data_IF_525620071252
#
_entry.id   IF_525620071252
#
_cell.length_a   1.000
_cell.length_b   1.000
_cell.length_c   1.000
_cell.angle_alpha   90.00
_cell.angle_beta   90.00
_cell.angle_gamma   90.00
#
_symmetry.space_group_name_H-M   'P 1'
#
loop_
_entity.id
_entity.type
_entity.pdbx_description
1 polymer ?
#
# COMPACT_ATOMS: atom_id res chain seq x y z
N UNK A 1 -23.92 1.10 -7.50
CA UNK A 1 -24.95 1.71 -8.01
C UNK A 1 -26.19 1.83 -6.99
N UNK A 2 -26.68 3.24 -6.89
CA UNK A 2 -28.01 3.67 -6.00
C UNK A 2 -29.09 3.14 -6.84
N UNK A 3 -30.15 2.74 -6.09
CA UNK A 3 -31.69 2.76 -6.55
C UNK A 3 -32.58 2.41 -5.53
N UNK A 4 -33.21 3.70 -5.46
CA UNK A 4 -34.01 4.05 -3.69
C UNK A 4 -32.83 3.65 -2.87
N UNK A 5 -34.00 2.45 -1.93
CA UNK A 5 -33.39 2.21 -0.97
C UNK A 5 -32.36 0.65 -1.07
N UNK A 6 -31.90 0.81 -1.93
CA UNK A 6 -31.34 0.08 -2.07
C UNK A 6 -29.40 0.11 -2.47
N UNK A 7 -28.37 -0.54 -2.37
CA UNK A 7 -27.04 -0.15 -2.97
C UNK A 7 -27.10 -1.72 -3.40
N UNK A 8 -26.41 -1.34 -4.78
CA UNK A 8 -25.29 -3.08 -5.18
C UNK A 8 -24.31 -2.33 -5.49
N UNK A 9 -23.22 -3.26 -4.87
CA UNK A 9 -21.82 -3.32 -5.00
C UNK A 9 -21.34 -4.34 -5.60
N UNK A 10 -20.67 -3.88 -6.57
CA UNK A 10 -19.50 -4.38 -7.12
C UNK A 10 -18.17 -5.34 -6.72
N UNK A 11 -17.77 -5.82 -6.05
CA UNK A 11 -16.67 -6.44 -5.65
C UNK A 11 -15.76 -5.84 -6.23
N UNK A 12 -14.37 -5.45 -6.62
CA UNK A 12 -13.91 -5.75 -7.64
C UNK A 12 -12.88 -6.99 -7.96
N UNK A 13 -13.52 -7.89 -7.00
CA UNK A 13 -12.01 -9.44 -6.96
C UNK A 13 -13.85 -10.61 -7.33
N UNK A 14 -14.72 -10.12 -7.34
CA UNK A 14 -15.91 -10.89 -8.11
C UNK A 14 -16.38 -10.66 -9.52
N UNK A 15 -16.54 -11.95 -10.36
CA UNK A 15 -16.89 -11.59 -11.64
C UNK A 15 -18.50 -11.70 -11.78
N UNK A 16 -19.00 -12.69 -11.31
CA UNK A 16 -20.14 -13.19 -11.71
C UNK A 16 -21.28 -12.81 -10.02
N UNK A 17 -20.54 -12.10 -9.19
CA UNK A 17 -21.73 -12.04 -8.05
C UNK A 17 -21.66 -10.18 -7.91
N UNK A 18 -22.34 -10.08 -7.21
CA UNK A 18 -22.35 -8.53 -6.43
C UNK A 18 -23.38 -8.74 -5.10
N UNK A 19 -23.64 -7.94 -4.22
CA UNK A 19 -24.04 -7.24 -3.02
C UNK A 19 -24.81 -6.29 -3.22
N UNK A 20 -25.83 -6.72 -2.71
CA UNK A 20 -27.20 -5.80 -2.84
C UNK A 20 -27.58 -5.53 -1.28
N UNK A 21 -27.17 -4.48 -0.73
CA UNK A 21 -27.75 -3.80 0.56
C UNK A 21 -29.16 -3.24 0.64
N UNK A 22 -30.23 -3.84 1.22
CA UNK A 22 -31.73 -3.06 1.62
C UNK A 22 -31.60 -1.95 3.02
N UNK A 23 -31.84 -0.95 2.33
CA UNK A 23 -32.34 -0.38 3.38
C UNK A 23 -33.87 0.25 4.34
N UNK A 24 -33.93 0.09 5.37
CA UNK A 24 -35.67 0.87 5.68
C UNK A 24 -34.67 2.17 7.16
N UNK A 25 -35.32 3.29 5.82
CA UNK A 25 -34.48 4.26 6.86
C UNK A 25 -32.97 4.77 6.48
N UNK A 26 -32.64 4.78 8.12
CA UNK A 26 -31.16 4.85 8.22
C UNK A 26 -30.35 2.99 8.55
N UNK A 27 -31.46 2.34 8.39
CA UNK A 27 -31.70 0.82 9.21
C UNK A 27 -30.59 -0.27 7.94
N UNK A 28 -29.89 -0.90 7.87
CA UNK A 28 -30.02 -2.32 7.24
C UNK A 28 -31.04 -3.14 7.42
N UNK A 29 -31.76 -3.43 6.08
CA UNK A 29 -33.09 -4.58 6.23
C UNK A 29 -32.45 -6.10 6.02
N UNK A 30 -32.01 -5.86 4.65
CA UNK A 30 -31.33 -7.03 4.44
C UNK A 30 -29.87 -6.47 3.73
N UNK A 31 -29.22 -7.63 3.35
CA UNK A 31 -27.79 -7.73 2.92
C UNK A 31 -28.11 -9.24 2.03
N UNK A 32 -28.02 -8.70 0.43
CA UNK A 32 -28.17 -10.36 -0.91
C UNK A 32 -27.24 -10.37 -1.04
N UNK A 33 -27.22 -11.82 -2.02
CA UNK A 33 -25.59 -11.74 -2.65
C UNK A 33 -26.68 -12.52 -4.34
N UNK A 34 -26.26 -11.67 -4.94
CA UNK A 34 -27.63 -11.63 -6.67
C UNK A 34 -26.33 -11.74 -7.79
N UNK A 35 -26.85 -12.55 -9.06
CA UNK A 35 -25.92 -12.37 -10.26
C UNK A 35 -26.78 -10.76 -10.67
N UNK A 36 -25.40 -10.32 -11.05
CA UNK A 36 -25.67 -8.92 -12.17
C UNK A 36 -26.34 -9.16 -13.07
N UNK A 37 -26.01 -9.77 -13.85
CA UNK A 37 -26.67 -10.01 -15.46
C UNK A 37 -27.85 -10.52 -15.13
N UNK A 38 -28.33 -11.61 -14.35
CA UNK A 38 -29.85 -12.33 -14.23
C UNK A 38 -30.87 -11.60 -12.78
N UNK A 39 -30.01 -10.69 -12.29
CA UNK A 39 -30.60 -10.59 -10.72
C UNK A 39 -30.94 -11.41 -9.97
N UNK A 40 -30.88 -12.83 -9.98
CA UNK A 40 -31.05 -13.51 -9.33
C UNK A 40 -30.62 -13.66 -7.70
N UNK A 41 -31.23 -13.41 -6.97
CA UNK A 41 -30.57 -13.47 -5.07
C UNK A 41 -30.46 -15.08 -5.24
N UNK A 42 -28.80 -14.93 -5.04
CA UNK A 42 -28.05 -16.16 -4.47
C UNK A 42 -28.31 -16.87 -3.36
N UNK A 43 -28.25 -15.98 -2.34
CA UNK A 43 -27.94 -16.00 -0.72
C UNK A 43 -28.48 -14.44 0.08
N UNK A 44 -28.90 -14.91 1.16
CA UNK A 44 -29.38 -13.51 1.69
C UNK A 44 -27.73 -13.67 3.12
N UNK A 45 -27.38 -12.93 3.46
CA UNK A 45 -26.34 -12.66 4.40
C UNK A 45 -27.03 -11.65 5.53
N UNK A 46 -26.32 -12.01 6.67
CA UNK A 46 -26.67 -11.28 7.72
C UNK A 46 -25.45 -10.40 7.87
N UNK A 47 -24.03 -10.94 7.38
CA UNK A 47 -22.71 -9.44 7.00
C UNK A 47 -22.13 -9.74 6.05
N UNK A 48 -21.58 -8.80 5.61
CA UNK A 48 -20.67 -8.99 4.40
C UNK A 48 -19.35 -8.00 4.90
N UNK A 49 -18.57 -8.49 3.95
CA UNK A 49 -17.15 -8.14 3.73
C UNK A 49 -16.67 -6.65 2.82
N UNK A 50 -16.38 -5.60 2.90
CA UNK A 50 -16.43 -5.39 0.88
C UNK A 50 -14.92 -4.95 1.44
N UNK A 51 -13.87 -5.29 0.54
CA UNK A 51 -12.17 -5.34 0.61
C UNK A 51 -12.28 -4.08 -0.48
N UNK A 52 -11.37 -3.39 0.06
CA UNK A 52 -10.79 -2.19 -0.76
C UNK A 52 -10.22 -2.45 -2.65
N UNK A 53 -10.61 -2.13 -3.60
CA UNK A 53 -10.07 -2.60 -5.03
C UNK A 53 -8.84 -1.96 -5.04
N UNK A 54 -8.32 -1.16 -4.62
CA UNK A 54 -6.71 -0.66 -4.59
C UNK A 54 -6.39 -0.54 -3.11
N UNK A 55 -4.66 -0.46 -3.07
CA UNK A 55 -3.79 -0.17 -2.13
C UNK A 55 -3.92 1.31 -1.27
N UNK A 56 -3.48 0.83 -0.27
CA UNK A 56 -3.58 2.55 0.84
C UNK A 56 -4.77 3.09 0.94
N UNK A 57 -5.88 2.22 0.87
CA UNK A 57 -7.30 2.99 1.12
C UNK A 57 -6.84 2.81 2.59
N UNK A 58 -7.75 4.15 3.28
CA UNK A 58 -7.75 4.02 4.99
C UNK A 58 -8.75 5.44 4.92
N UNK A 59 -9.17 5.67 6.73
CA UNK A 59 -10.37 6.19 6.72
C UNK A 59 -9.55 7.66 6.92
N UNK A 60 -10.48 8.84 6.62
CA UNK A 60 -10.00 10.18 6.58
C UNK A 60 -9.26 10.82 7.46
N UNK A 61 -9.61 10.21 8.82
CA UNK A 61 -9.18 10.88 10.09
C UNK A 61 -7.13 10.10 9.97
N UNK A 62 -7.17 8.84 9.38
CA UNK A 62 -5.94 8.12 9.22
C UNK A 62 -5.40 9.15 8.26
N UNK A 63 -5.63 9.31 7.30
CA UNK A 63 -5.15 10.10 6.02
C UNK A 63 -4.45 11.37 6.44
N UNK A 64 -5.42 11.98 7.64
CA UNK A 64 -5.01 13.38 7.02
C UNK A 64 -3.76 13.29 8.58
N UNK A 65 -3.77 12.78 9.59
CA UNK A 65 -2.47 12.46 10.23
C UNK A 65 -1.14 12.39 9.34
N UNK A 66 -1.35 11.28 8.70
CA UNK A 66 -0.48 10.98 7.31
C UNK A 66 -0.17 12.31 6.96
N UNK A 67 -0.86 12.86 6.24
CA UNK A 67 -0.61 14.45 5.84
C UNK A 67 0.10 15.34 6.58
N UNK A 68 -0.65 15.59 7.83
CA UNK A 68 0.22 16.24 9.07
C UNK A 68 2.21 15.89 9.16
N UNK A 69 2.21 14.84 9.19
CA UNK A 69 3.35 13.86 9.24
C UNK A 69 4.18 14.19 7.77
N UNK A 70 3.43 14.34 6.96
CA UNK A 70 3.94 14.12 5.26
C UNK A 70 4.85 16.00 5.69
N UNK A 71 3.69 17.02 6.09
CA UNK A 71 3.90 18.24 5.67
C UNK A 71 5.48 18.41 6.80
N UNK A 72 5.69 18.14 8.02
CA UNK A 72 6.56 18.28 8.60
C UNK A 72 7.95 17.52 8.08
N UNK A 73 7.64 16.18 7.51
CA UNK A 73 8.68 15.99 6.60
C UNK A 73 8.97 16.73 5.82
N UNK A 74 8.27 17.56 4.69
CA UNK A 74 8.88 18.72 3.73
C UNK A 74 9.73 19.56 4.33
N UNK A 75 9.17 19.98 5.61
CA UNK A 75 9.74 21.59 5.89
C UNK A 75 11.09 21.30 6.24
N UNK A 76 11.27 19.76 7.07
CA UNK A 76 12.73 19.72 7.15
C UNK A 76 13.41 19.33 6.11
N UNK A 77 12.71 18.52 4.82
CA UNK A 77 13.44 18.63 3.95
C UNK A 77 14.32 19.50 3.17
N UNK A 78 13.05 20.78 2.75
CA UNK A 78 13.07 22.09 2.18
C UNK A 78 14.30 22.84 2.86
N UNK A 79 14.11 22.72 4.35
CA UNK A 79 14.99 23.42 5.18
C UNK A 79 16.51 23.27 4.86
N UNK A 80 16.75 21.90 4.64
CA UNK A 80 17.76 20.66 3.76
C UNK A 80 18.49 21.99 2.80
N UNK A 81 17.51 21.21 1.95
CA UNK A 81 18.42 21.79 0.81
C UNK A 81 18.25 23.41 0.61
N UNK A 82 17.55 23.91 1.27
CA UNK A 82 18.15 25.39 1.39
C UNK A 82 19.16 25.71 1.74
N UNK A 83 19.37 25.29 3.13
CA UNK A 83 20.52 25.44 3.87
C UNK A 83 22.17 25.25 2.99
N UNK A 84 21.80 23.98 1.97
CA UNK A 84 23.21 23.90 1.42
C UNK A 84 22.87 24.40 -0.41
N UNK A 85 21.65 25.17 -0.44
CA UNK A 85 22.21 26.49 -1.75
C UNK A 85 21.59 25.26 -2.82
N UNK A 86 20.65 24.28 -2.44
CA UNK A 86 20.26 23.31 -3.86
C UNK A 86 18.41 24.03 -3.67
N UNK A 87 18.64 25.16 -4.34
CA UNK A 87 17.46 25.83 -4.38
C UNK A 87 16.17 25.08 -5.39
N UNK A 88 17.11 24.53 -6.45
CA UNK A 88 15.99 23.91 -7.43
C UNK A 88 15.54 22.43 -6.84
N UNK A 89 15.49 21.78 -6.11
CA UNK A 89 15.54 20.60 -5.27
C UNK A 89 14.76 20.95 -4.50
N UNK A 90 15.03 21.91 -3.52
CA UNK A 90 13.67 22.64 -2.58
C UNK A 90 12.98 23.11 -3.24
N UNK A 91 12.81 23.33 -4.39
CA UNK A 91 11.25 23.85 -5.04
C UNK A 91 10.75 22.46 -5.58
N UNK A 92 11.30 21.32 -6.17
CA UNK A 92 11.04 20.62 -6.78
C UNK A 92 9.86 19.62 -6.08
N UNK A 93 10.56 19.44 -4.84
CA UNK A 93 10.15 18.91 -3.51
C UNK A 93 8.79 19.20 -2.86
N UNK A 94 9.06 20.54 -2.93
CA UNK A 94 7.52 21.52 -1.98
C UNK A 94 6.67 21.34 -3.31
N UNK A 95 6.74 21.27 -4.69
CA UNK A 95 5.57 21.22 -5.61
C UNK A 95 5.16 19.94 -5.59
N UNK A 96 5.95 18.90 -5.60
CA UNK A 96 5.37 17.94 -5.98
C UNK A 96 4.80 17.27 -4.28
N UNK A 97 5.05 17.23 -3.51
CA UNK A 97 4.83 16.82 -2.14
C UNK A 97 3.18 17.81 -1.76
N UNK A 98 3.54 18.85 -1.81
CA UNK A 98 1.83 19.95 -1.98
C UNK A 98 0.90 19.08 -3.14
N UNK A 99 1.07 19.03 -4.18
CA UNK A 99 0.38 18.60 -5.02
C UNK A 99 0.33 16.69 -4.98
N UNK A 100 0.75 16.31 -4.19
CA UNK A 100 0.48 14.45 -3.81
C UNK A 100 -0.51 15.01 -2.96
N UNK A 101 0.06 15.73 -1.45
CA UNK A 101 -1.15 16.08 -0.80
C UNK A 101 -2.47 16.61 -0.95
N UNK A 102 -2.73 17.44 -1.81
CA UNK A 102 -3.75 18.29 -2.32
C UNK A 102 -4.65 16.75 -2.84
N UNK A 103 -3.23 16.21 -3.97
CA UNK A 103 -4.96 14.76 -4.26
C UNK A 103 -5.19 13.71 -3.25
N UNK A 104 -4.00 13.41 -2.17
CA UNK A 104 -4.82 12.83 -0.85
C UNK A 104 -5.82 13.24 -0.19
N UNK A 105 -6.16 14.55 -0.04
CA UNK A 105 -7.39 15.24 0.31
C UNK A 105 -8.49 15.11 -0.40
N UNK A 106 -8.10 15.41 -2.04
CA UNK A 106 -9.22 15.47 -2.85
C UNK A 106 -9.93 14.03 -3.05
N UNK A 107 -8.79 13.44 -3.39
CA UNK A 107 -9.56 11.80 -3.71
C UNK A 107 -8.94 10.79 -3.04
N UNK A 108 -8.30 10.93 -1.79
CA UNK A 108 -7.82 9.38 -1.00
C UNK A 108 -6.69 9.23 -1.44
N UNK A 109 -6.21 9.32 -2.81
CA UNK A 109 -5.42 8.90 -3.17
C UNK A 109 -4.10 9.83 -4.25
N UNK A 110 -3.05 9.10 -4.09
CA UNK A 110 -2.00 10.62 -5.47
C UNK A 110 -0.92 9.09 -6.01
N UNK A 111 -0.73 10.19 -7.37
CA UNK A 111 0.34 8.97 -8.15
C UNK A 111 1.56 8.67 -7.53
N UNK A 112 1.37 7.87 -6.71
CA UNK A 112 2.90 7.41 -6.21
C UNK A 112 2.94 7.38 -4.72
N UNK A 113 1.90 7.11 -4.62
CA UNK A 113 1.18 7.24 -2.93
C UNK A 113 2.28 6.00 -1.92
N UNK A 114 2.66 5.17 -2.57
CA UNK A 114 3.49 3.64 -2.05
C UNK A 114 4.37 4.48 -1.59
N UNK A 115 5.00 6.14 -2.35
CA UNK A 115 6.05 6.79 -1.13
C UNK A 115 6.04 7.05 0.21
N UNK A 116 4.46 6.93 0.53
CA UNK A 116 4.25 7.45 1.52
C UNK A 116 3.42 6.16 2.39
N UNK A 117 3.77 5.40 2.24
CA UNK A 117 3.29 3.97 2.63
C UNK A 117 3.56 3.81 3.94
N UNK A 118 4.63 4.03 4.32
CA UNK A 118 5.36 4.23 6.17
C UNK A 118 3.99 5.10 6.95
N UNK A 119 4.21 6.20 5.97
CA UNK A 119 3.63 7.44 6.81
C UNK A 119 2.07 6.99 6.88
N UNK A 120 1.26 6.91 5.98
CA UNK A 120 -0.30 6.10 5.48
C UNK A 120 -0.52 4.96 7.01
N UNK A 121 1.09 3.94 7.13
CA UNK A 121 0.26 3.04 7.80
C UNK A 121 0.71 2.84 9.19
N UNK A 122 1.12 4.26 9.70
CA UNK A 122 2.02 4.61 10.82
C UNK A 122 2.86 3.79 11.31
N UNK A 123 3.58 3.50 10.45
CA UNK A 123 5.50 2.39 10.51
C UNK A 123 6.34 3.19 11.45
N UNK A 124 7.18 2.60 12.39
CA UNK A 124 8.23 3.49 12.55
C UNK A 124 9.25 3.60 11.44
N UNK A 125 10.37 4.76 11.60
CA UNK A 125 10.58 5.09 10.94
C UNK A 125 12.04 4.01 10.63
N UNK A 126 12.34 3.63 8.90
CA UNK A 126 13.39 2.81 8.88
C UNK A 126 12.54 0.92 8.60
N UNK A 127 11.50 1.02 9.05
CA UNK A 127 10.62 -0.11 9.40
C UNK A 127 10.46 -0.76 8.10
N UNK A 128 10.88 -2.07 7.46
CA UNK A 128 9.60 -2.57 6.14
C UNK A 128 8.00 -2.57 5.69
N UNK A 129 7.70 -2.69 4.72
CA UNK A 129 6.55 -2.96 4.67
C UNK A 129 6.21 -4.35 4.83
N UNK A 130 4.59 -4.70 5.33
CA UNK A 130 4.21 -6.07 5.44
C UNK A 130 4.34 -6.62 3.63
N UNK A 131 4.69 -7.33 3.92
CA UNK A 131 4.91 -8.50 2.62
C UNK A 131 3.71 -9.49 2.90
N UNK A 132 3.96 -10.22 1.63
CA UNK A 132 2.99 -11.78 1.74
C UNK A 132 3.58 -12.45 2.50
N UNK A 133 4.94 -12.84 2.76
CA UNK A 133 5.57 -12.98 3.85
C UNK A 133 4.79 -13.36 5.50
N UNK A 134 4.27 -12.28 5.71
CA UNK A 134 3.72 -11.72 6.96
C UNK A 134 2.43 -12.31 7.29
N UNK A 135 1.63 -12.70 5.97
CA UNK A 135 -0.01 -13.30 5.91
C UNK A 135 0.40 -14.92 6.57
N UNK A 136 1.54 -15.45 6.31
CA UNK A 136 1.55 -16.63 6.73
C UNK A 136 1.62 -17.22 8.04
N UNK A 137 1.67 -18.47 8.75
CA UNK A 137 1.50 -18.71 10.19
C UNK A 137 3.31 -18.55 10.51
N UNK A 138 3.74 -18.66 11.81
CA UNK A 138 5.25 -18.51 11.73
C UNK A 138 5.71 -19.22 11.45
N UNK A 139 5.66 -20.90 11.67
CA UNK A 139 6.02 -22.00 11.07
C UNK A 139 5.69 -22.76 9.90
N UNK A 140 5.76 -21.77 8.84
CA UNK A 140 5.35 -22.29 7.64
C UNK A 140 6.68 -22.40 6.63
N UNK A 141 6.73 -23.65 6.10
CA UNK A 141 7.48 -24.28 4.95
C UNK A 141 7.74 -23.42 3.39
N UNK A 142 9.13 -22.61 3.65
CA UNK A 142 9.12 -21.93 1.96
C UNK A 142 9.88 -22.91 0.69
N UNK A 143 9.14 -23.08 -0.06
CA UNK A 143 9.85 -24.20 -1.27
C UNK A 143 10.01 -22.49 -1.90
N UNK A 144 11.35 -22.52 -2.91
CA UNK A 144 11.74 -22.06 -3.46
C UNK A 144 12.11 -22.75 -4.99
N UNK A 145 11.05 -22.62 -6.22
CA UNK A 145 11.67 -22.81 -7.31
C UNK A 145 12.91 -22.28 -8.21
N UNK A 146 13.68 -22.54 -8.82
CA UNK A 146 14.71 -22.59 -9.21
C UNK A 146 15.41 -21.41 -8.48
N UNK A 147 15.73 -22.20 -7.59
CA UNK A 147 16.72 -21.29 -6.75
C UNK A 147 17.91 -20.36 -6.27
N UNK A 148 18.16 -21.06 -7.98
CA UNK A 148 19.82 -20.84 -8.38
C UNK A 148 19.67 -19.16 -9.23
N UNK A 149 18.33 -18.97 -9.85
CA UNK A 149 18.21 -17.97 -10.11
C UNK A 149 17.62 -16.96 -9.60
N UNK A 150 16.00 -17.54 -8.90
CA UNK A 150 15.78 -16.32 -7.92
C UNK A 150 16.38 -15.88 -6.84
N UNK A 151 17.33 -16.76 -5.92
CA UNK A 151 18.21 -16.00 -5.26
C UNK A 151 18.93 -14.86 -5.21
N UNK A 152 19.54 -15.21 -6.20
CA UNK A 152 20.33 -13.98 -6.49
C UNK A 152 19.79 -12.88 -7.23
N UNK A 153 18.77 -13.10 -7.68
CA UNK A 153 17.55 -11.82 -8.07
C UNK A 153 17.04 -11.39 -6.58
N UNK A 154 15.99 -12.12 -5.67
CA UNK A 154 16.17 -11.48 -4.30
C UNK A 154 17.08 -10.48 -3.65
N UNK A 155 18.23 -10.76 -3.77
CA UNK A 155 19.31 -10.35 -3.33
C UNK A 155 19.75 -9.05 -3.92
N UNK A 156 19.53 -8.66 -5.18
CA UNK A 156 20.07 -7.65 -6.01
C UNK A 156 18.72 -6.61 -5.78
N UNK A 157 17.42 -7.14 -5.01
CA UNK A 157 16.44 -6.20 -5.17
C UNK A 157 16.58 -5.05 -4.45
N UNK A 158 16.79 -5.44 -3.00
CA UNK A 158 17.27 -4.44 -1.81
C UNK A 158 17.84 -3.01 -2.14
N UNK A 159 18.88 -3.41 -2.78
CA UNK A 159 20.30 -2.42 -3.45
C UNK A 159 19.32 -1.73 -4.52
N UNK A 160 19.25 -2.19 -5.49
CA UNK A 160 19.00 -1.64 -6.82
C UNK A 160 17.47 -0.77 -6.60
N UNK A 161 16.83 -1.26 -5.47
CA UNK A 161 16.10 -0.13 -5.09
C UNK A 161 16.18 0.97 -4.19
N UNK A 162 17.18 0.83 -3.51
CA UNK A 162 17.73 1.74 -2.82
C UNK A 162 18.57 2.65 -3.09
N UNK A 163 19.48 1.70 -4.51
CA UNK A 163 20.18 3.39 -5.82
C UNK A 163 19.05 3.95 -5.99
N UNK A 164 18.06 3.06 -6.76
CA UNK A 164 17.12 4.10 -7.21
C UNK A 164 17.00 5.26 -6.33
N UNK A 165 16.02 5.09 -5.30
CA UNK A 165 15.67 5.90 -4.27
C UNK A 165 16.81 6.99 -3.77
N UNK A 166 18.12 6.65 -3.68
CA UNK A 166 19.35 7.48 -3.36
C UNK A 166 18.80 8.63 -4.62
N UNK A 167 18.88 8.56 -5.45
CA UNK A 167 18.82 9.40 -6.76
C UNK A 167 17.40 10.44 -6.71
N UNK A 168 16.39 9.82 -5.96
CA UNK A 168 15.35 10.44 -5.93
C UNK A 168 15.00 11.08 -4.79
N UNK A 169 15.40 10.61 -4.05
CA UNK A 169 15.50 11.62 -2.37
C UNK A 169 16.22 12.71 -2.86
N UNK A 170 17.37 12.39 -3.19
CA UNK A 170 19.03 13.58 -3.01
C UNK A 170 18.93 14.47 -4.15
N UNK A 171 18.07 14.17 -5.42
CA UNK A 171 17.21 15.48 -6.04
C UNK A 171 16.44 16.11 -6.10
N UNK A 172 15.69 15.76 -4.91
CA UNK A 172 14.21 16.50 -4.22
C UNK A 172 13.02 16.03 -4.82
N UNK A 173 12.96 14.61 -5.45
CA UNK A 173 11.80 13.96 -6.36
C UNK A 173 10.82 13.35 -5.32
N UNK A 174 11.50 12.86 -4.29
CA UNK A 174 10.91 12.19 -3.11
C UNK A 174 11.20 12.65 -1.69
N UNK A 175 10.11 12.40 -0.77
CA UNK A 175 10.48 13.14 0.54
C UNK A 175 11.64 11.48 0.96
N UNK A 176 12.19 11.35 2.16
CA UNK A 176 12.68 10.07 2.67
C UNK A 176 12.36 9.38 3.35
N UNK A 177 10.82 8.91 3.60
CA UNK A 177 10.27 8.39 3.91
C UNK A 177 9.90 7.56 2.88
N UNK A 178 10.29 7.66 1.33
CA UNK A 178 9.99 6.85 0.38
C UNK A 178 10.78 5.44 0.35
N UNK A 179 11.79 5.59 1.64
CA UNK A 179 12.51 4.49 1.33
C UNK A 179 12.86 3.34 2.50
N UNK A 180 11.32 3.67 3.16
CA UNK A 180 10.81 2.70 3.97
C UNK A 180 9.23 1.79 3.25
N UNK A 181 9.39 2.22 1.51
CA UNK A 181 8.74 1.22 0.90
C UNK A 181 9.64 0.34 -0.06
N UNK A 182 10.37 -0.84 0.92
CA UNK A 182 11.55 -1.21 0.39
C UNK A 182 10.99 -2.72 0.28
N UNK A 183 11.75 -3.91 -0.71
CA UNK A 183 11.89 -4.86 -0.71
C UNK A 183 12.76 -5.82 1.00
N UNK A 184 11.92 -6.78 1.46
CA UNK A 184 12.89 -7.42 3.01
C UNK A 184 14.43 -7.30 2.20
N UNK A 185 15.12 -7.20 3.21
CA UNK A 185 16.21 -7.91 3.01
C UNK A 185 16.59 -9.32 2.83
N UNK A 186 17.27 -9.63 2.04
CA UNK A 186 17.56 -10.94 1.83
C UNK A 186 17.58 -12.28 2.97
N UNK A 187 18.84 -11.43 4.14
CA UNK A 187 19.13 -12.08 5.64
C UNK A 187 17.66 -12.13 5.87
N UNK A 188 16.72 -11.07 6.09
CA UNK A 188 15.52 -11.02 7.28
C UNK A 188 14.86 -12.80 6.98
N UNK A 189 14.62 -12.87 5.10
CA UNK A 189 13.96 -13.86 4.30
C UNK A 189 15.01 -15.00 4.63
N UNK A 190 16.03 -15.27 4.44
CA UNK A 190 16.77 -16.35 5.11
C UNK A 190 17.35 -16.82 6.22
N UNK A 191 17.39 -16.29 7.42
CA UNK A 191 17.33 -16.34 8.83
C UNK A 191 16.49 -16.71 9.28
N UNK A 192 14.98 -17.00 8.98
CA UNK A 192 13.99 -17.38 9.15
C UNK A 192 13.24 -18.43 8.92
N UNK A 193 13.39 -18.53 7.21
CA UNK A 193 12.58 -19.32 6.57
C UNK A 193 13.85 -20.49 5.71
N UNK A 194 14.78 -20.18 5.37
CA UNK A 194 15.57 -20.79 4.38
C UNK A 194 16.57 -21.58 5.30
N UNK A 195 16.45 -23.38 5.05
CA UNK A 195 17.24 -23.96 5.34
C UNK A 195 18.18 -24.68 3.95
N UNK A 196 18.61 -24.94 3.44
CA UNK A 196 19.24 -25.13 2.25
C UNK A 196 20.13 -26.27 2.32
N UNK A 197 19.24 -27.61 2.10
CA UNK A 197 19.90 -28.67 1.90
C UNK A 197 21.12 -28.75 0.84
N UNK A 198 22.43 -28.43 1.20
CA UNK A 198 23.42 -29.05 0.38
C UNK A 198 23.21 -30.17 0.08
N UNK A 199 22.70 -31.06 -1.10
CA UNK A 199 23.03 -31.85 -1.58
C UNK A 199 24.66 -32.03 -2.09
N UNK A 200 25.31 -32.60 -1.17
CA UNK A 200 26.72 -32.60 -1.50
C UNK A 200 27.14 -33.66 -2.68
N UNK A 201 27.81 -33.16 -3.35
CA UNK A 201 28.40 -33.94 -4.73
C UNK A 201 29.62 -33.30 -4.77
#
# INVERSE_FOLDING_TARGET
RVRGDAVDIYPAYWRDRAVRVEFFGDEIDAIREFQPVTGVVTKTLQHTVIYPASHYVTTKDKMERAIEEIERELEVREKFFTDNGQAVEAQRIHQRTKYDIEMMRELGYCTGIENYSRVISARPEGSAPMTLLDYFPKDFLLFVDESHVTLPQVRAMYNGDRARKDALVQYGFRLPCAYDNRPLRFEAVSYTHLRAHETGR
#
